data_IF_895460854963
#
_entry.id   IF_895460854963
#
_cell.length_a   1.000
_cell.length_b   1.000
_cell.length_c   1.000
_cell.angle_alpha   90.00
_cell.angle_beta   90.00
_cell.angle_gamma   90.00
#
_symmetry.space_group_name_H-M   'P 1'
#
loop_
_entity.id
_entity.type
_entity.pdbx_description
1 polymer ?
#
# COMPACT_ATOMS: atom_id res chain seq x y z
N UNK A 1 20.54 4.85 8.99
CA UNK A 1 19.13 3.93 8.87
C UNK A 1 19.42 2.77 8.05
N UNK A 2 19.37 1.50 8.96
CA UNK A 2 20.47 0.19 8.47
C UNK A 2 19.95 -0.23 6.87
N UNK A 3 21.08 -0.53 6.14
CA UNK A 3 20.52 -1.02 4.70
C UNK A 3 20.44 -2.75 4.62
N UNK A 4 19.83 -3.21 5.96
CA UNK A 4 20.19 -5.06 5.90
C UNK A 4 18.42 -5.16 5.79
N UNK A 5 17.45 -4.06 5.68
CA UNK A 5 16.28 -4.55 6.06
C UNK A 5 15.67 -4.65 4.58
N UNK A 6 15.92 -3.91 3.30
CA UNK A 6 15.93 -4.48 1.92
C UNK A 6 15.14 -5.88 1.27
N UNK A 7 16.23 -6.98 2.39
CA UNK A 7 16.05 -8.17 1.30
C UNK A 7 15.07 -9.08 2.02
N UNK A 8 14.50 -8.41 3.45
CA UNK A 8 13.47 -9.18 3.62
C UNK A 8 12.02 -8.72 3.26
N UNK A 9 12.05 -7.75 3.29
CA UNK A 9 10.56 -6.86 2.24
C UNK A 9 10.51 -7.55 1.50
N UNK A 10 11.13 -7.96 0.32
CA UNK A 10 11.33 -8.47 -1.28
C UNK A 10 11.13 -9.99 -1.09
N UNK A 11 11.67 -10.78 -0.25
CA UNK A 11 11.28 -12.02 -0.07
C UNK A 11 10.41 -12.49 0.85
N UNK A 12 9.76 -11.54 2.05
CA UNK A 12 8.67 -11.61 2.54
C UNK A 12 7.16 -11.23 1.02
N UNK A 13 7.42 -10.66 0.11
CA UNK A 13 6.35 -10.16 -0.62
C UNK A 13 6.52 -11.62 -1.71
N UNK A 14 8.06 -12.01 -2.27
CA UNK A 14 7.98 -12.96 -2.99
C UNK A 14 7.13 -14.37 -2.45
N UNK A 15 7.01 -14.33 -1.00
CA UNK A 15 6.10 -15.71 -0.40
C UNK A 15 5.01 -15.23 -0.09
N UNK A 16 4.10 -14.03 -0.61
CA UNK A 16 2.86 -13.99 -0.31
C UNK A 16 2.66 -13.65 1.12
N UNK A 17 3.36 -13.25 1.77
CA UNK A 17 3.01 -12.99 3.48
C UNK A 17 3.24 -11.29 3.62
N UNK A 18 4.07 -10.88 2.55
CA UNK A 18 3.95 -9.22 3.17
C UNK A 18 2.86 -8.58 3.43
N UNK A 19 2.47 -7.62 4.25
CA UNK A 19 1.53 -6.85 4.23
C UNK A 19 0.87 -5.76 3.53
N UNK A 20 0.35 -5.62 2.71
CA UNK A 20 -0.24 -4.55 2.02
C UNK A 20 -1.33 -3.66 2.34
N UNK A 21 -1.46 -2.39 2.41
CA UNK A 21 -2.42 -1.88 2.13
C UNK A 21 -3.54 -1.40 0.67
N UNK A 22 -4.51 -1.60 0.32
CA UNK A 22 -5.16 -1.01 -0.81
C UNK A 22 -5.99 0.01 -0.61
N UNK A 23 -5.50 1.03 -1.13
CA UNK A 23 -6.47 2.37 -1.10
C UNK A 23 -7.12 2.96 -2.25
N UNK A 24 -8.58 2.79 -2.13
CA UNK A 24 -9.63 3.17 -3.64
C UNK A 24 -10.14 4.00 -3.48
N UNK A 25 -9.27 5.10 -4.20
CA UNK A 25 -9.70 6.60 -4.13
C UNK A 25 -11.08 6.69 -5.34
N UNK A 26 -12.05 7.76 -4.78
CA UNK A 26 -13.21 7.36 -6.03
C UNK A 26 -13.40 8.84 -6.26
N UNK A 27 -13.69 9.49 -7.59
CA UNK A 27 -13.42 10.74 -8.05
C UNK A 27 -11.56 11.23 -8.07
N UNK A 28 -10.80 10.37 -8.37
CA UNK A 28 -10.56 9.88 -9.73
C UNK A 28 -10.68 8.10 -8.92
N UNK A 29 -11.25 7.31 -9.71
CA UNK A 29 -11.25 5.90 -9.38
C UNK A 29 -10.12 5.33 -9.62
N UNK A 30 -9.11 5.31 -8.60
CA UNK A 30 -7.55 4.66 -8.71
C UNK A 30 -7.59 3.61 -7.35
N UNK A 31 -6.82 2.71 -7.52
CA UNK A 31 -5.95 1.91 -6.44
C UNK A 31 -4.61 2.25 -6.17
N UNK A 32 -4.64 2.86 -5.17
CA UNK A 32 -2.90 2.71 -4.70
C UNK A 32 -2.71 1.25 -3.84
N UNK A 33 -1.29 0.58 -3.97
CA UNK A 33 -0.81 -0.15 -3.42
C UNK A 33 0.30 0.01 -2.44
N UNK A 34 -0.31 0.27 -1.08
CA UNK A 34 1.23 0.86 -0.23
C UNK A 34 1.37 -0.39 0.44
N UNK A 35 3.28 -1.07 0.01
CA UNK A 35 3.79 -1.67 0.94
C UNK A 35 4.85 -2.30 -0.07
N UNK A 36 6.02 -3.38 0.53
CA UNK A 36 5.65 -4.23 1.30
C UNK A 36 5.57 -4.09 2.59
N UNK A 37 5.43 -4.49 3.74
CA UNK A 37 5.86 -4.70 4.73
C UNK A 37 5.75 -6.31 5.42
N UNK A 38 6.26 -6.38 6.77
CA UNK A 38 6.59 -8.03 6.85
C UNK A 38 5.70 -7.95 8.16
N UNK A 39 4.92 -6.75 8.86
CA UNK A 39 4.30 -6.89 10.01
C UNK A 39 3.29 -6.18 9.60
N UNK A 40 1.92 -6.50 9.93
CA UNK A 40 0.74 -5.36 10.14
C UNK A 40 0.91 -4.12 10.37
N UNK A 41 1.66 -4.36 11.88
CA UNK A 41 1.33 -3.20 12.55
C UNK A 41 2.50 -2.29 12.21
N UNK A 42 3.65 -2.23 11.39
CA UNK A 42 4.50 -1.72 10.98
C UNK A 42 4.09 -0.87 9.55
N UNK A 43 3.09 -1.67 8.98
CA UNK A 43 2.36 -1.19 7.52
C UNK A 43 1.08 -0.21 8.41
N UNK A 44 0.37 -0.19 9.35
CA UNK A 44 -0.51 0.30 9.93
C UNK A 44 0.23 1.57 10.66
N UNK A 45 1.33 1.76 11.26
CA UNK A 45 1.65 3.03 12.05
C UNK A 45 2.19 3.84 10.80
N UNK A 46 2.04 3.57 9.92
CA UNK A 46 2.90 4.47 8.45
C UNK A 46 1.59 4.87 7.84
N UNK A 47 0.44 3.85 8.03
CA UNK A 47 -0.46 3.76 6.88
C UNK A 47 -1.31 5.32 7.29
N UNK A 48 -1.27 5.79 8.68
CA UNK A 48 -2.30 6.79 8.32
C UNK A 48 -1.77 8.12 7.63
N UNK A 49 -0.10 8.37 8.05
CA UNK A 49 0.48 9.42 6.99
C UNK A 49 0.41 9.16 5.66
N UNK A 50 0.39 8.59 4.99
CA UNK A 50 0.05 7.95 3.76
C UNK A 50 -1.58 8.30 3.14
N UNK A 51 -2.28 8.15 4.14
CA UNK A 51 -3.39 8.07 3.93
C UNK A 51 -4.25 9.73 4.32
N UNK A 52 -3.60 10.65 4.91
CA UNK A 52 -3.89 11.98 4.88
C UNK A 52 -3.05 12.69 3.37
N UNK A 53 -1.49 12.45 3.13
CA UNK A 53 -1.20 12.83 1.81
C UNK A 53 -1.87 12.63 0.84
N UNK A 54 -2.99 11.23 0.92
CA UNK A 54 -4.06 10.90 -0.46
C UNK A 54 -5.51 12.13 -0.45
N UNK A 55 -5.53 12.05 1.11
CA UNK A 55 -6.70 12.88 1.33
C UNK A 55 -6.44 14.32 0.98
N UNK A 56 -5.26 14.94 0.70
CA UNK A 56 -4.89 16.02 0.58
C UNK A 56 -5.09 17.00 -0.66
N UNK A 57 -5.36 15.61 -1.81
CA UNK A 57 -5.74 15.34 -3.10
C UNK A 57 -7.16 15.86 -3.17
N UNK A 58 -7.84 15.49 -2.16
CA UNK A 58 -9.53 16.02 -2.13
C UNK A 58 -10.20 15.27 -3.19
N UNK A 59 -9.93 13.35 -3.03
CA UNK A 59 -10.86 12.67 -3.17
C UNK A 59 -12.18 12.55 -3.09
N UNK A 60 -13.31 12.16 -3.94
CA UNK A 60 -15.01 12.25 -3.59
C UNK A 60 -14.89 11.29 -1.96
N UNK A 61 -14.52 9.92 -2.08
CA UNK A 61 -14.56 9.01 -1.22
C UNK A 61 -13.28 8.84 -1.17
N UNK A 62 -13.10 7.62 -0.12
CA UNK A 62 -11.87 6.76 -0.27
C UNK A 62 -12.12 5.78 1.00
N UNK A 63 -11.42 4.33 0.68
CA UNK A 63 -11.70 3.23 1.10
C UNK A 63 -10.40 3.07 1.30
N UNK A 64 -9.92 2.00 3.06
CA UNK A 64 -8.84 1.31 2.40
C UNK A 64 -8.72 -0.31 3.04
N UNK A 65 -8.17 -1.00 2.73
CA UNK A 65 -7.98 -2.47 3.40
C UNK A 65 -6.67 -3.05 3.71
N UNK A 66 -6.33 -3.94 4.47
CA UNK A 66 -5.12 -3.89 5.04
C UNK A 66 -5.13 -5.62 4.94
N UNK A 67 -4.20 -6.25 3.74
CA UNK A 67 -4.37 -7.29 3.34
C UNK A 67 -2.81 -8.18 3.61
N UNK A 68 -2.50 -9.69 3.32
CA UNK A 68 -1.49 -10.06 2.83
C UNK A 68 -1.79 -10.55 1.43
N UNK A 69 -0.46 -10.47 0.76
CA UNK A 69 -0.57 -10.88 -0.12
C UNK A 69 0.77 -10.28 -1.04
N UNK A 70 0.90 -10.97 -2.62
CA UNK A 70 1.76 -10.89 -3.07
C UNK A 70 1.57 -9.71 -4.69
N UNK A 71 2.22 -8.74 -4.24
CA UNK A 71 1.95 -7.70 -5.47
C UNK A 71 3.36 -7.41 -6.44
N UNK A 72 3.40 -7.43 -7.54
CA UNK A 72 4.19 -6.61 -8.52
C UNK A 72 3.77 -5.51 -9.19
N UNK A 73 4.74 -4.49 -9.61
CA UNK A 73 4.30 -3.50 -10.20
C UNK A 73 2.78 -3.72 -11.50
N UNK A 74 1.99 -3.20 -11.85
CA UNK A 74 2.16 -1.63 -11.36
C UNK A 74 0.89 -1.65 -10.20
N UNK A 75 1.96 -0.65 -9.24
CA UNK A 75 0.92 -0.47 -7.69
C UNK A 75 0.19 0.57 -7.63
N UNK A 76 0.00 1.51 -8.74
CA UNK A 76 -0.93 2.38 -8.96
C UNK A 76 -1.81 2.00 -10.04
N UNK A 77 -2.96 1.92 -9.98
CA UNK A 77 -4.03 1.19 -11.27
C UNK A 77 -4.75 2.29 -10.93
N UNK A 78 -5.15 2.96 -12.26
CA UNK A 78 -6.09 4.03 -12.80
C UNK A 78 -7.52 2.93 -13.25
N UNK A 79 -8.52 3.24 -12.77
CA UNK A 79 -9.58 2.49 -13.42
C UNK A 79 -9.83 2.90 -14.65
N UNK A 80 -8.99 4.16 -15.29
CA UNK A 80 -9.64 4.36 -16.95
C UNK A 80 -8.18 3.86 -17.52
N UNK A 81 -8.80 2.74 -18.55
CA UNK A 81 -7.40 1.89 -19.36
C UNK A 81 -6.97 2.94 -20.74
#
# INVERSE_FOLDING_TARGET
MSPLIRPLRSLANGLGFAWWARVQTHGPDVTYWFGPFVTKNGLEQVLPAFLDDLSSEAPSSMDHSVLRCRRSEPLTINAQG
#
